data_IF_819046544061
#
_entry.id   IF_819046544061
#
_cell.length_a   1.000
_cell.length_b   1.000
_cell.length_c   1.000
_cell.angle_alpha   90.00
_cell.angle_beta   90.00
_cell.angle_gamma   90.00
#
_symmetry.space_group_name_H-M   'P 1'
#
loop_
_entity.id
_entity.type
_entity.pdbx_description
1 polymer ?
#
# COMPACT_ATOMS: atom_id res chain seq x y z
N UNK A 1 -0.31 -29.36 34.72
CA UNK A 1 -0.22 -28.52 33.60
C UNK A 1 -0.38 -29.05 31.94
N UNK A 2 -1.30 -29.67 31.77
CA UNK A 2 -1.49 -31.09 30.86
C UNK A 2 -0.76 -30.53 28.94
N UNK A 3 0.08 -30.77 28.70
CA UNK A 3 0.53 -30.40 27.26
C UNK A 3 -0.16 -31.34 26.52
N UNK A 4 -0.38 -30.99 24.78
CA UNK A 4 -0.66 -31.74 23.85
C UNK A 4 0.32 -31.50 22.53
N UNK A 5 0.92 -32.62 22.49
CA UNK A 5 1.39 -32.52 20.86
C UNK A 5 0.71 -32.71 19.86
N UNK A 6 1.21 -31.50 18.72
CA UNK A 6 0.31 -31.07 17.54
C UNK A 6 0.96 -31.36 16.12
N UNK A 7 0.62 -32.26 15.56
CA UNK A 7 2.08 -32.13 14.27
C UNK A 7 1.13 -31.63 13.35
N UNK A 8 1.58 -30.09 12.95
CA UNK A 8 1.44 -29.32 11.97
C UNK A 8 1.91 -29.30 10.53
N UNK A 9 1.38 -28.95 9.85
CA UNK A 9 2.21 -29.17 8.29
C UNK A 9 2.04 -27.47 7.88
N UNK A 10 3.58 -27.46 7.43
CA UNK A 10 3.80 -26.07 7.07
C UNK A 10 2.60 -25.68 6.21
N UNK A 11 3.00 -24.50 5.76
CA UNK A 11 2.30 -23.40 4.82
C UNK A 11 3.51 -23.40 3.62
N UNK A 12 2.49 -23.89 2.35
CA UNK A 12 3.62 -23.33 1.15
C UNK A 12 2.94 -22.00 0.46
N UNK A 13 3.67 -21.27 -0.23
CA UNK A 13 3.42 -19.99 -0.93
C UNK A 13 4.42 -19.87 -2.39
N UNK A 14 3.69 -20.49 -3.43
CA UNK A 14 4.54 -20.02 -4.91
C UNK A 14 4.70 -18.57 -5.24
N UNK A 15 5.65 -17.94 -5.22
CA UNK A 15 6.25 -16.90 -5.40
C UNK A 15 6.54 -16.44 -6.73
N UNK A 16 5.49 -16.59 -7.65
CA UNK A 16 5.96 -15.90 -9.11
C UNK A 16 7.32 -15.06 -9.34
N UNK A 17 8.21 -15.01 -10.02
CA UNK A 17 9.01 -14.25 -10.31
C UNK A 17 8.70 -13.72 -12.17
N UNK A 18 8.60 -12.36 -12.60
CA UNK A 18 8.64 -12.61 -14.01
C UNK A 18 9.57 -11.48 -14.15
N UNK A 19 10.06 -11.14 -15.34
CA UNK A 19 10.83 -10.67 -16.61
C UNK A 19 10.26 -8.84 -16.69
N UNK A 20 10.67 -7.79 -16.83
CA UNK A 20 10.05 -6.93 -16.56
C UNK A 20 11.72 -6.14 -17.63
N UNK A 21 10.95 -5.75 -18.88
CA UNK A 21 11.78 -4.88 -19.47
C UNK A 21 10.92 -3.22 -19.70
N UNK A 22 11.59 -2.31 -18.69
CA UNK A 22 10.98 -0.90 -18.60
C UNK A 22 12.40 -0.04 -18.77
N UNK A 23 11.97 1.17 -18.71
CA UNK A 23 12.67 2.26 -18.92
C UNK A 23 13.07 2.66 -17.56
N UNK A 24 14.31 3.36 -17.04
CA UNK A 24 15.00 3.88 -15.43
C UNK A 24 14.90 4.87 -15.47
N UNK A 25 13.61 5.60 -14.91
CA UNK A 25 13.74 6.98 -14.17
C UNK A 25 14.67 7.64 -14.03
N UNK A 26 15.49 6.91 -13.88
CA UNK A 26 17.31 8.19 -13.60
C UNK A 26 18.07 8.02 -14.66
N UNK A 27 18.65 6.99 -15.16
CA UNK A 27 19.19 6.92 -16.39
C UNK A 27 18.91 7.04 -17.41
N UNK A 28 17.32 6.83 -17.77
CA UNK A 28 16.62 6.64 -18.89
C UNK A 28 16.54 5.64 -19.76
N UNK A 29 18.28 4.48 -19.82
CA UNK A 29 18.26 3.94 -20.43
C UNK A 29 17.09 2.04 -20.37
N UNK A 30 17.00 1.90 -21.64
CA UNK A 30 16.26 0.45 -21.40
C UNK A 30 16.98 -0.63 -20.72
N UNK A 31 16.47 -1.04 -19.36
CA UNK A 31 16.48 -2.19 -18.46
C UNK A 31 16.10 -3.37 -18.70
N UNK A 32 16.46 -4.89 -18.12
CA UNK A 32 15.61 -5.61 -17.82
C UNK A 32 16.19 -6.15 -16.22
N UNK A 33 14.90 -6.50 -15.89
CA UNK A 33 15.08 -7.70 -13.83
C UNK A 33 13.66 -8.09 -14.21
N UNK A 34 14.40 -9.63 -13.25
CA UNK A 34 13.57 -10.62 -12.74
C UNK A 34 13.05 -9.82 -11.15
N UNK A 35 11.65 -9.47 -11.21
CA UNK A 35 10.81 -9.03 -10.03
C UNK A 35 9.43 -10.02 -9.45
N UNK A 36 10.00 -9.99 -8.43
CA UNK A 36 8.14 -10.40 -7.90
C UNK A 36 7.31 -9.71 -7.86
N UNK A 37 5.88 -9.97 -7.66
CA UNK A 37 4.97 -8.92 -8.57
C UNK A 37 4.86 -7.12 -8.81
N UNK A 38 5.70 -6.49 -8.01
CA UNK A 38 5.65 -5.28 -8.31
C UNK A 38 7.05 -5.05 -9.04
N UNK A 39 6.15 -4.48 -10.38
CA UNK A 39 7.35 -3.52 -11.63
C UNK A 39 8.66 -2.48 -11.09
N UNK A 40 9.21 -2.99 -11.60
CA UNK A 40 10.75 -2.23 -11.10
C UNK A 40 10.51 -0.69 -11.82
N UNK A 41 11.09 -0.02 -10.71
CA UNK A 41 11.27 1.34 -11.44
C UNK A 41 12.76 1.88 -11.59
N UNK A 42 13.97 1.65 -11.29
CA UNK A 42 15.35 1.94 -11.22
C UNK A 42 16.10 0.96 -11.64
N UNK A 43 16.98 0.92 -12.99
CA UNK A 43 17.94 0.09 -12.86
C UNK A 43 18.98 -0.53 -11.61
N UNK A 44 19.64 -1.74 -11.91
CA UNK A 44 20.47 -2.20 -10.66
C UNK A 44 21.43 -1.55 -10.19
N UNK A 45 22.14 -0.20 -11.01
CA UNK A 45 22.89 0.77 -10.49
C UNK A 45 21.75 1.91 -9.87
N UNK A 46 20.87 2.21 -10.35
CA UNK A 46 20.11 3.42 -9.95
C UNK A 46 19.69 3.37 -8.98
N UNK A 47 19.25 1.69 -8.48
CA UNK A 47 18.43 1.59 -7.24
C UNK A 47 18.37 2.45 -5.75
N UNK A 48 17.50 3.05 -5.31
CA UNK A 48 18.44 3.60 -4.32
C UNK A 48 18.46 2.47 -3.58
N UNK A 49 19.56 2.60 -2.39
CA UNK A 49 19.90 1.78 -1.03
C UNK A 49 18.45 1.51 -0.25
N UNK A 50 17.96 0.42 -0.20
CA UNK A 50 17.65 -0.02 1.21
C UNK A 50 17.69 0.92 2.66
N UNK A 51 17.15 2.24 2.76
CA UNK A 51 17.31 2.38 3.95
C UNK A 51 16.58 1.30 5.39
N UNK A 52 18.03 0.99 6.16
CA UNK A 52 17.42 -0.01 6.92
C UNK A 52 16.74 0.83 7.62
N UNK A 53 15.71 0.00 8.00
CA UNK A 53 14.64 1.02 8.94
C UNK A 53 15.30 0.04 10.29
N UNK A 54 16.23 0.61 11.05
CA UNK A 54 15.80 0.46 12.32
C UNK A 54 14.69 0.57 12.71
N UNK A 55 14.37 -0.74 13.36
CA UNK A 55 13.31 -1.34 14.04
C UNK A 55 13.12 -0.34 15.31
N UNK A 56 11.99 0.08 15.57
CA UNK A 56 11.81 0.94 16.57
C UNK A 56 11.96 -0.22 17.90
N UNK A 57 12.99 -0.08 18.75
CA UNK A 57 12.93 -0.77 20.23
C UNK A 57 11.61 -1.18 20.87
N UNK A 58 11.04 -2.78 20.98
CA UNK A 58 10.01 -2.87 21.63
C UNK A 58 9.71 -1.69 23.10
N UNK A 59 10.55 -0.81 23.53
CA UNK A 59 10.23 0.00 24.89
C UNK A 59 9.53 0.92 24.36
N UNK A 60 9.34 1.65 22.83
CA UNK A 60 8.08 2.75 22.79
C UNK A 60 6.77 1.96 22.33
N UNK A 61 6.49 1.19 22.39
CA UNK A 61 5.00 1.00 22.27
C UNK A 61 4.57 1.08 23.64
N UNK A 62 5.10 0.67 24.61
CA UNK A 62 4.45 0.65 25.64
C UNK A 62 3.83 2.72 26.21
N UNK A 63 4.28 2.79 25.94
CA UNK A 63 4.02 4.89 26.19
C UNK A 63 3.08 5.09 25.48
N UNK A 64 2.44 4.24 24.17
CA UNK A 64 1.53 4.89 23.85
C UNK A 64 0.30 4.85 24.07
N UNK A 65 -0.02 3.51 25.14
CA UNK A 65 -1.01 2.83 25.50
C UNK A 65 -1.76 3.66 26.90
N UNK A 66 -1.33 4.26 27.34
CA UNK A 66 -1.91 5.20 28.83
C UNK A 66 -2.47 6.59 28.36
N UNK A 67 -2.01 7.04 27.21
CA UNK A 67 -2.89 8.75 26.77
C UNK A 67 -4.20 8.62 25.87
N UNK A 68 -5.31 7.72 26.93
CA UNK A 68 -6.81 7.93 26.14
C UNK A 68 -6.89 9.40 25.36
N UNK A 69 -6.80 9.46 23.90
CA UNK A 69 -6.99 10.15 23.53
C UNK A 69 -8.63 9.59 22.70
N UNK A 70 -9.85 10.32 23.26
CA UNK A 70 -10.94 10.30 22.70
C UNK A 70 -11.55 9.89 20.91
N UNK A 71 -11.84 9.47 20.65
CA UNK A 71 -12.22 9.20 19.19
C UNK A 71 -13.32 9.69 18.21
N UNK A 72 -12.60 10.59 17.45
CA UNK A 72 -12.97 11.66 16.48
C UNK A 72 -14.30 11.18 16.51
N UNK A 73 -15.46 12.01 16.91
CA UNK A 73 -16.66 11.56 16.46
C UNK A 73 -17.14 11.23 14.51
N UNK A 74 -17.94 10.76 14.69
CA UNK A 74 -18.30 10.11 12.63
C UNK A 74 -18.82 11.44 12.39
N UNK A 75 -18.22 11.79 10.83
CA UNK A 75 -18.60 12.52 10.00
C UNK A 75 -19.62 11.77 9.02
N UNK A 76 -20.98 11.91 8.81
CA UNK A 76 -21.77 11.23 8.13
C UNK A 76 -21.27 11.88 6.47
N UNK A 77 -20.81 10.64 5.53
CA UNK A 77 -20.81 10.93 4.45
C UNK A 77 -22.54 11.83 3.92
N UNK A 78 -22.30 12.83 3.40
CA UNK A 78 -23.24 13.54 3.20
C UNK A 78 -23.57 13.08 1.41
N UNK A 79 -24.39 12.33 1.27
CA UNK A 79 -24.37 11.61 -0.34
C UNK A 79 -24.44 13.33 -1.31
N UNK A 80 -23.60 13.46 -2.04
CA UNK A 80 -24.28 14.07 -3.14
C UNK A 80 -25.03 13.52 -4.11
N UNK A 81 -26.45 13.39 -3.73
CA UNK A 81 -26.92 13.59 -5.02
C UNK A 81 -27.02 14.23 -6.84
N UNK A 82 -26.37 13.89 -7.71
CA UNK A 82 -26.19 14.05 -9.13
C UNK A 82 -27.80 14.18 -9.44
N UNK A 83 -28.76 15.12 -9.72
CA UNK A 83 -29.59 15.52 -10.49
C UNK A 83 -29.50 16.30 -11.38
N UNK A 84 -29.55 15.95 -13.11
CA UNK A 84 -29.47 16.75 -13.65
C UNK A 84 -31.11 17.22 -13.79
N UNK A 85 -30.99 18.80 -13.69
CA UNK A 85 -32.27 19.26 -14.10
C UNK A 85 -32.17 20.56 -15.53
N UNK A 86 -32.72 19.59 -16.35
CA UNK A 86 -32.83 20.06 -17.45
C UNK A 86 -33.52 21.36 -17.37
N UNK A 87 -32.94 22.72 -17.96
CA UNK A 87 -34.36 23.69 -17.42
C UNK A 87 -34.24 24.34 -19.34
N UNK A 88 -35.99 23.90 -19.41
CA UNK A 88 -36.26 24.32 -21.11
C UNK A 88 -36.68 25.96 -20.30
N UNK A 89 -36.24 26.81 -21.30
CA UNK A 89 -36.33 28.50 -21.10
C UNK A 89 -36.77 28.55 -22.50
N UNK A 90 -37.55 29.40 -22.69
CA UNK A 90 -38.72 29.64 -24.11
C UNK A 90 -38.15 30.80 -24.13
N UNK A 91 -38.46 31.15 -25.23
CA UNK A 91 -38.88 32.37 -26.08
C UNK A 91 -37.77 33.81 -26.04
N UNK A 92 -37.38 33.87 -26.81
CA UNK A 92 -37.22 35.63 -27.41
C UNK A 92 -36.39 36.24 -28.45
N UNK A 93 -37.06 36.14 -29.55
CA UNK A 93 -36.70 37.53 -30.35
C UNK A 93 -37.04 36.86 -32.11
#
# INVERSE_FOLDING_TARGET
MESKEIFVKAHVRIIRQKVYRFVCKQCNSVSERICFPSQPLYCEICRPPKQKVDKPSSEAVVKAKTTKRKPPAKQSRVSAARTTKGKKASSAK
#
